data_IF_960123111283
#
_entry.id   IF_960123111283
#
_cell.length_a   1.000
_cell.length_b   1.000
_cell.length_c   1.000
_cell.angle_alpha   90.00
_cell.angle_beta   90.00
_cell.angle_gamma   90.00
#
_symmetry.space_group_name_H-M   'P 1'
#
loop_
_entity.id
_entity.type
_entity.pdbx_description
1 polymer ?
#
# COMPACT_ATOMS: atom_id res chain seq x y z
N UNK A 1 19.10 7.68 -5.75
CA UNK A 1 17.43 6.61 -5.92
C UNK A 1 17.01 6.17 -4.55
N UNK A 2 17.89 6.14 -3.95
CA UNK A 2 17.14 5.92 -2.09
C UNK A 2 16.58 6.92 -1.18
N UNK A 3 17.18 8.53 -1.63
CA UNK A 3 17.20 10.07 -1.03
C UNK A 3 15.52 10.49 -1.58
N UNK A 4 15.28 9.67 -3.09
CA UNK A 4 14.44 10.37 -4.04
C UNK A 4 13.15 9.75 -3.22
N UNK A 5 13.38 8.60 -2.84
CA UNK A 5 12.41 7.71 -2.25
C UNK A 5 11.62 8.12 -1.13
N UNK A 6 12.68 8.54 -0.41
CA UNK A 6 12.12 8.85 1.13
C UNK A 6 11.10 10.23 0.93
N UNK A 7 11.58 10.94 0.24
CA UNK A 7 11.30 12.32 0.15
C UNK A 7 10.25 12.24 -0.46
N UNK A 8 9.39 11.53 -1.52
CA UNK A 8 8.32 10.98 -1.97
C UNK A 8 7.74 10.25 -0.64
N UNK A 9 7.67 9.61 -0.01
CA UNK A 9 7.50 9.05 1.36
C UNK A 9 6.47 10.39 2.34
N UNK A 10 7.28 10.78 2.54
CA UNK A 10 7.50 12.19 3.56
C UNK A 10 6.24 12.84 2.73
N UNK A 11 6.40 13.37 1.86
CA UNK A 11 5.56 14.05 1.46
C UNK A 11 4.13 13.50 0.62
N UNK A 12 3.89 11.67 1.02
CA UNK A 12 3.01 11.20 0.56
C UNK A 12 2.14 11.30 1.76
N UNK A 13 2.91 11.04 2.88
CA UNK A 13 2.53 10.84 4.06
C UNK A 13 1.79 11.67 4.94
N UNK A 14 1.80 12.90 4.14
CA UNK A 14 1.69 14.22 4.99
C UNK A 14 0.32 14.64 4.00
N UNK A 15 0.27 14.49 3.01
CA UNK A 15 -1.12 14.40 1.89
C UNK A 15 -1.65 13.06 2.45
N UNK A 16 -1.53 12.48 2.80
CA UNK A 16 -2.51 11.07 3.42
C UNK A 16 -3.14 11.70 4.42
N UNK A 17 -2.13 11.90 5.98
CA UNK A 17 -2.82 12.32 7.02
C UNK A 17 -3.76 13.20 6.74
N UNK A 18 -3.29 14.23 6.40
CA UNK A 18 -4.51 15.59 5.84
C UNK A 18 -5.86 15.30 5.45
N UNK A 19 -6.13 14.29 4.75
CA UNK A 19 -7.21 13.64 3.55
C UNK A 19 -7.44 12.36 4.43
N UNK A 20 -6.46 11.79 5.33
CA UNK A 20 -7.41 11.46 6.25
C UNK A 20 -8.15 11.89 7.89
N UNK A 21 -7.13 13.17 8.05
CA UNK A 21 -7.99 13.42 9.33
C UNK A 21 -9.72 14.48 8.29
N UNK A 22 -9.25 14.92 7.29
CA UNK A 22 -10.50 15.33 6.96
C UNK A 22 -11.64 14.76 6.10
N UNK A 23 -11.36 13.15 6.08
CA UNK A 23 -12.24 12.29 5.86
C UNK A 23 -12.84 11.53 7.42
N UNK A 24 -11.98 11.65 8.17
CA UNK A 24 -12.42 11.39 10.15
C UNK A 24 -13.23 12.35 10.32
N UNK A 25 -13.18 13.52 9.88
CA UNK A 25 -14.28 14.72 10.64
C UNK A 25 -15.38 14.45 9.85
N UNK A 26 -15.41 14.44 8.82
CA UNK A 26 -16.43 13.98 7.59
C UNK A 26 -16.89 12.72 7.69
N UNK A 27 -16.81 11.65 8.65
CA UNK A 27 -16.69 10.12 9.06
C UNK A 27 -17.28 9.14 7.61
N UNK A 28 -16.32 9.94 6.63
CA UNK A 28 -16.46 9.17 5.63
C UNK A 28 -14.77 8.44 5.15
N UNK A 29 -14.21 7.90 5.76
CA UNK A 29 -13.24 7.46 5.93
C UNK A 29 -13.67 6.06 5.13
N UNK A 30 -14.42 5.57 4.86
CA UNK A 30 -14.62 3.68 4.10
C UNK A 30 -15.03 4.23 2.71
N UNK A 31 -15.36 5.80 2.42
CA UNK A 31 -16.07 5.47 1.45
C UNK A 31 -15.13 6.46 0.42
N UNK A 32 -13.92 7.58 0.99
CA UNK A 32 -12.85 7.79 0.49
C UNK A 32 -11.79 6.84 0.38
N UNK A 33 -11.90 5.59 1.37
CA UNK A 33 -10.83 4.35 0.86
C UNK A 33 -11.33 3.59 -0.36
N UNK A 34 -12.72 3.53 -0.60
CA UNK A 34 -13.28 3.01 -2.05
C UNK A 34 -13.20 3.80 -3.48
N UNK A 35 -13.17 5.00 -3.02
CA UNK A 35 -13.26 5.93 -4.37
C UNK A 35 -11.49 5.90 -4.61
N UNK A 36 -10.80 5.91 -3.42
CA UNK A 36 -9.40 5.73 -3.79
C UNK A 36 -8.72 4.12 -4.55
N UNK A 37 -9.29 3.68 -4.45
CA UNK A 37 -8.98 1.96 -4.82
C UNK A 37 -9.52 1.92 -6.37
N UNK A 38 -10.79 2.59 -6.28
CA UNK A 38 -11.04 2.75 -7.77
C UNK A 38 -10.15 3.72 -8.78
N UNK A 39 -9.92 4.77 -7.99
CA UNK A 39 -8.79 5.73 -8.93
C UNK A 39 -7.30 4.57 -8.92
N UNK A 40 -6.69 4.30 -7.99
CA UNK A 40 -5.85 3.01 -8.50
C UNK A 40 -5.95 2.30 -9.04
N UNK A 41 -7.49 1.46 -9.28
CA UNK A 41 -7.15 0.40 -10.46
C UNK A 41 -7.46 0.83 -11.70
N UNK A 42 -8.09 1.98 -11.65
CA UNK A 42 -8.23 2.94 -13.07
C UNK A 42 -6.43 3.04 -13.50
N UNK A 43 -5.74 3.75 -12.29
CA UNK A 43 -4.41 3.91 -12.67
C UNK A 43 -3.46 2.82 -13.33
N UNK A 44 -3.91 1.90 -12.22
CA UNK A 44 -3.02 0.04 -12.95
C UNK A 44 -3.40 -0.24 -14.45
N UNK A 45 -4.81 -0.17 -14.72
CA UNK A 45 -4.92 -0.63 -15.95
C UNK A 45 -5.22 0.72 -17.08
N UNK A 46 -4.62 1.63 -16.58
CA UNK A 46 -4.10 2.70 -17.85
C UNK A 46 -2.78 3.13 -18.01
N UNK A 47 -1.48 2.76 -18.57
CA UNK A 47 -0.17 2.98 -18.85
C UNK A 47 0.03 4.45 -19.24
N UNK A 48 -0.71 5.04 -20.13
CA UNK A 48 -1.40 6.17 -20.41
C UNK A 48 -1.04 7.01 -19.21
N UNK A 49 -1.79 6.63 -18.38
CA UNK A 49 -2.67 7.42 -16.69
C UNK A 49 -0.88 7.33 -16.15
N UNK A 50 -0.76 6.64 -16.09
CA UNK A 50 1.25 6.57 -15.71
C UNK A 50 1.70 7.54 -15.98
N UNK A 51 1.85 7.32 -17.62
CA UNK A 51 2.89 8.16 -18.24
C UNK A 51 2.32 9.99 -17.65
N UNK A 52 1.03 10.14 -17.39
CA UNK A 52 0.83 11.63 -17.54
C UNK A 52 0.26 11.88 -15.84
N UNK A 53 0.79 11.17 -14.99
CA UNK A 53 0.54 11.09 -13.24
C UNK A 53 2.26 11.66 -13.40
N UNK A 54 3.08 10.95 -14.27
CA UNK A 54 4.70 10.56 -13.93
C UNK A 54 5.53 11.82 -14.53
N UNK A 55 4.60 12.26 -15.92
CA UNK A 55 5.51 13.18 -16.86
C UNK A 55 5.62 14.07 -16.69
N UNK A 56 7.06 14.83 -16.04
CA UNK A 56 6.63 16.52 -15.81
C UNK A 56 6.54 17.64 -17.17
N UNK A 57 6.22 16.71 -18.23
CA UNK A 57 5.98 17.72 -19.77
C UNK A 57 4.88 18.37 -19.42
N UNK A 58 3.83 17.49 -19.13
CA UNK A 58 2.47 17.84 -18.93
C UNK A 58 2.29 18.83 -18.49
N UNK A 59 1.36 19.99 -18.19
CA UNK A 59 1.02 21.38 -17.60
C UNK A 59 0.34 20.80 -16.48
N UNK A 60 0.42 21.11 -15.26
CA UNK A 60 -0.33 21.27 -14.09
C UNK A 60 -2.26 21.37 -14.91
N UNK A 61 -2.47 22.30 -15.55
CA UNK A 61 -3.96 22.37 -16.21
C UNK A 61 -4.36 21.40 -16.90
N UNK A 62 -3.17 20.53 -18.08
CA UNK A 62 -3.67 19.82 -18.75
C UNK A 62 -4.22 18.57 -17.75
N UNK A 63 -2.97 18.56 -17.09
CA UNK A 63 -2.65 17.38 -15.49
C UNK A 63 -4.62 17.26 -14.67
N UNK A 64 -4.57 18.64 -14.19
CA UNK A 64 -6.39 18.87 -13.71
C UNK A 64 -7.30 18.56 -14.93
N UNK A 65 -7.58 18.99 -15.57
CA UNK A 65 -8.39 18.69 -16.66
C UNK A 65 -8.67 16.99 -16.73
N UNK A 66 -7.62 16.33 -16.92
CA UNK A 66 -7.52 14.76 -17.52
C UNK A 66 -7.85 14.19 -16.27
N UNK A 67 -7.65 14.68 -15.13
CA UNK A 67 -7.74 13.46 -13.55
C UNK A 67 -9.28 13.97 -13.34
N UNK A 68 -9.75 15.52 -13.46
CA UNK A 68 -10.85 15.51 -13.27
C UNK A 68 -11.58 15.34 -13.62
N UNK A 69 -11.64 14.97 -15.67
CA UNK A 69 -12.35 14.02 -16.30
C UNK A 69 -12.53 12.72 -16.36
N UNK A 70 -11.48 12.39 -15.76
CA UNK A 70 -11.72 11.06 -14.69
C UNK A 70 -12.16 10.22 -13.96
N UNK A 71 -11.92 11.45 -12.51
CA UNK A 71 -12.56 11.23 -11.57
C UNK A 71 -13.98 11.36 -11.82
N UNK A 72 -14.68 12.41 -12.33
CA UNK A 72 -16.19 12.91 -12.99
C UNK A 72 -16.56 11.34 -13.62
N UNK A 73 -15.98 11.05 -14.73
CA UNK A 73 -16.39 9.57 -15.39
C UNK A 73 -16.47 8.15 -14.35
N UNK A 74 -15.30 8.40 -13.17
CA UNK A 74 -15.52 7.44 -12.56
C UNK A 74 -16.54 7.36 -10.76
N UNK A 75 -16.90 8.82 -10.81
CA UNK A 75 -18.09 8.55 -10.38
C UNK A 75 -17.49 9.43 -9.11
N UNK A 76 -16.28 9.82 -9.14
CA UNK A 76 -15.28 10.26 -7.55
C UNK A 76 -15.87 11.36 -7.45
N UNK A 77 -16.67 11.70 -6.49
CA UNK A 77 -17.33 13.29 -6.12
C UNK A 77 -16.68 13.69 -4.96
N UNK A 78 -16.79 15.28 -4.61
CA UNK A 78 -16.54 15.75 -3.17
C UNK A 78 -15.47 15.91 -2.57
N UNK A 79 -14.99 14.76 -1.10
CA UNK A 79 -13.62 15.00 -0.67
C UNK A 79 -12.35 14.58 -1.52
N UNK A 80 -12.41 13.34 -1.85
CA UNK A 80 -11.58 12.38 -3.07
C UNK A 80 -10.95 13.19 -4.60
N UNK A 81 -12.25 14.24 -4.73
CA UNK A 81 -12.01 14.97 -6.36
C UNK A 81 -11.83 16.01 -5.85
N UNK A 82 -12.31 16.41 -5.09
CA UNK A 82 -11.23 18.17 -4.70
C UNK A 82 -9.57 17.50 -4.13
N UNK A 83 -9.44 16.80 -3.44
CA UNK A 83 -8.01 16.17 -3.17
C UNK A 83 -7.36 16.02 -4.69
N UNK A 84 -7.30 15.22 -5.18
CA UNK A 84 -7.08 15.11 -6.69
C UNK A 84 -6.98 16.38 -7.26
N UNK A 85 -8.01 17.50 -7.72
CA UNK A 85 -7.65 18.49 -7.87
C UNK A 85 -6.28 19.53 -7.19
N UNK A 86 -6.73 19.36 -6.16
CA UNK A 86 -5.62 20.04 -5.29
C UNK A 86 -3.82 19.43 -5.88
N UNK A 87 -3.74 18.11 -5.45
CA UNK A 87 -2.89 17.52 -5.91
C UNK A 87 -2.02 17.84 -7.27
N UNK A 88 -2.71 17.18 -8.20
CA UNK A 88 -2.54 18.29 -9.50
C UNK A 88 -1.82 19.38 -9.89
N UNK A 89 -2.74 20.49 -8.93
CA UNK A 89 -2.14 21.59 -8.88
C UNK A 89 -0.95 22.12 -8.28
N UNK A 90 -0.76 21.15 -7.52
CA UNK A 90 0.05 21.26 -6.84
C UNK A 90 1.73 20.31 -7.53
N UNK A 91 1.22 19.91 -8.89
CA UNK A 91 2.48 18.86 -9.80
C UNK A 91 3.21 17.81 -8.68
N UNK A 92 2.21 17.17 -7.51
CA UNK A 92 2.35 16.32 -6.92
C UNK A 92 1.44 14.35 -7.10
N UNK A 93 1.32 14.59 -8.36
CA UNK A 93 0.64 13.43 -8.66
C UNK A 93 1.05 12.09 -9.23
N UNK A 94 2.85 12.59 -8.91
CA UNK A 94 3.70 11.69 -9.01
C UNK A 94 3.66 10.61 -7.69
N UNK A 95 3.14 11.42 -7.03
CA UNK A 95 3.42 10.84 -5.47
C UNK A 95 1.90 10.25 -5.30
N UNK A 96 1.08 10.49 -5.76
CA UNK A 96 -0.36 9.58 -5.55
C UNK A 96 -0.49 8.30 -5.11
N UNK A 97 0.21 7.46 -6.01
CA UNK A 97 0.33 6.12 -5.60
C UNK A 97 0.49 5.69 -3.89
N UNK A 98 1.78 6.50 -3.96
CA UNK A 98 2.77 6.68 -2.83
C UNK A 98 1.27 7.23 -1.30
N UNK A 99 0.86 8.10 -1.60
CA UNK A 99 -0.38 8.73 -0.63
C UNK A 99 -1.99 7.77 -0.50
N UNK A 100 -2.48 7.21 -1.86
CA UNK A 100 -2.83 5.54 -1.51
C UNK A 100 -2.32 5.19 -0.28
N UNK A 101 -1.49 4.02 -0.88
CA UNK A 101 -0.57 3.41 0.14
C UNK A 101 -0.59 3.89 1.60
N UNK A 102 -0.22 5.03 1.98
CA UNK A 102 -0.40 5.89 3.38
C UNK A 102 -1.34 5.81 3.74
N UNK A 103 -2.60 6.52 2.97
CA UNK A 103 -3.67 6.50 3.85
C UNK A 103 -4.57 5.12 4.59
N UNK A 104 -4.23 4.05 2.78
CA UNK A 104 -4.88 2.91 3.57
C UNK A 104 -4.21 2.33 5.02
N UNK A 105 -2.61 2.73 4.74
CA UNK A 105 -2.11 2.19 6.54
C UNK A 105 -2.51 3.10 7.44
N UNK A 106 -2.69 4.52 7.60
CA UNK A 106 -3.12 4.96 8.26
C UNK A 106 -4.52 4.54 8.95
N UNK A 107 -5.54 4.34 7.54
CA UNK A 107 -6.67 3.87 8.07
C UNK A 107 -6.81 2.98 8.80
N UNK A 108 -6.27 1.60 8.34
CA UNK A 108 -6.29 0.11 9.13
C UNK A 108 -5.68 0.25 10.27
N UNK A 109 -4.93 1.15 10.61
CA UNK A 109 -3.80 2.11 12.05
C UNK A 109 -5.27 2.46 13.05
N UNK A 110 -5.84 3.00 12.41
CA UNK A 110 -7.08 3.85 13.31
C UNK A 110 -8.13 2.98 13.70
N UNK A 111 -8.24 1.70 12.66
CA UNK A 111 -9.33 1.14 13.14
C UNK A 111 -8.85 0.07 13.64
N UNK A 112 -8.02 0.03 14.28
CA UNK A 112 -7.02 -1.07 14.85
C UNK A 112 -6.69 -2.24 14.20
N UNK A 113 -6.73 -2.04 13.08
CA UNK A 113 -6.40 -3.26 12.20
C UNK A 113 -4.94 -3.76 11.77
N UNK A 114 -4.05 -4.55 12.27
CA UNK A 114 -2.79 -4.62 12.12
C UNK A 114 -2.20 -5.41 10.80
N UNK A 115 -2.01 -4.65 10.12
CA UNK A 115 -1.49 -5.14 8.98
C UNK A 115 -0.08 -6.11 8.55
N UNK A 116 -0.69 -7.51 8.45
CA UNK A 116 0.53 -8.09 8.31
C UNK A 116 0.74 -8.58 6.59
N UNK A 117 2.13 -8.21 6.03
CA UNK A 117 2.47 -8.45 4.83
C UNK A 117 3.08 -10.18 5.09
N UNK A 118 2.39 -11.15 4.03
CA UNK A 118 2.76 -12.10 4.16
C UNK A 118 2.99 -12.86 3.01
N UNK A 119 4.52 -13.09 2.88
CA UNK A 119 5.27 -13.82 1.42
C UNK A 119 5.23 -15.16 1.68
N UNK A 120 4.35 -15.83 0.75
CA UNK A 120 4.28 -17.39 1.00
C UNK A 120 4.83 -17.90 -0.58
N UNK A 121 5.65 -19.00 -0.56
CA UNK A 121 6.15 -19.65 -1.34
C UNK A 121 4.82 -20.11 -2.45
N UNK A 122 3.63 -20.49 -2.01
CA UNK A 122 2.61 -20.81 -2.37
C UNK A 122 1.09 -20.01 -2.61
N UNK A 123 0.04 -19.75 -3.52
CA UNK A 123 -0.95 -19.53 -3.40
C UNK A 123 -1.90 -19.90 -1.82
N UNK A 124 -1.84 -19.15 -0.72
CA UNK A 124 -2.54 -19.64 0.50
C UNK A 124 -3.79 -20.15 0.29
N UNK A 125 -4.43 -20.96 0.10
CA UNK A 125 -5.80 -21.50 0.23
C UNK A 125 -6.73 -20.62 1.44
N UNK A 126 -7.82 -20.76 1.47
CA UNK A 126 -8.52 -19.76 2.38
C UNK A 126 -8.76 -20.30 3.92
N UNK A 127 -8.54 -21.38 3.86
CA UNK A 127 -8.40 -22.56 4.87
C UNK A 127 -7.16 -21.80 5.50
N UNK A 128 -5.89 -21.86 5.06
CA UNK A 128 -4.79 -21.12 5.52
C UNK A 128 -4.93 -20.11 5.91
N UNK A 129 -4.95 -19.34 5.25
CA UNK A 129 -5.52 -17.66 5.62
C UNK A 129 -6.13 -17.54 7.07
N UNK A 130 -6.83 -18.13 7.13
CA UNK A 130 -7.67 -18.15 8.08
C UNK A 130 -7.15 -18.23 9.50
N UNK A 131 -6.30 -19.66 9.39
CA UNK A 131 -5.73 -20.45 10.49
C UNK A 131 -4.21 -19.40 10.77
N UNK A 132 -3.67 -18.47 9.46
CA UNK A 132 -3.00 -17.45 10.08
C UNK A 132 -3.61 -16.28 10.62
N UNK A 133 -4.66 -15.69 10.29
CA UNK A 133 -5.49 -14.45 10.82
C UNK A 133 -5.54 -14.74 12.07
N UNK A 134 -6.22 -16.43 12.61
CA UNK A 134 -6.15 -16.61 13.87
C UNK A 134 -4.92 -16.73 14.63
N UNK A 135 -3.89 -17.39 14.16
CA UNK A 135 -2.72 -17.34 14.77
C UNK A 135 -2.00 -15.95 15.26
N UNK A 136 -2.35 -15.34 14.00
CA UNK A 136 -1.71 -13.65 13.90
C UNK A 136 -2.23 -12.72 15.38
N UNK A 137 -3.68 -12.93 14.93
CA UNK A 137 -4.84 -11.86 15.75
C UNK A 137 -4.13 -12.58 17.40
N UNK A 138 -3.94 -13.54 17.84
CA UNK A 138 -3.15 -14.51 18.93
C UNK A 138 -2.24 -13.77 19.45
N UNK A 139 -1.31 -13.07 18.50
CA UNK A 139 0.19 -13.01 18.52
C UNK A 139 0.16 -11.53 18.74
N UNK A 140 -0.61 -10.64 17.71
CA UNK A 140 -0.98 -9.12 18.00
C UNK A 140 -2.13 -8.78 18.41
N UNK A 141 -2.85 -9.70 19.15
CA UNK A 141 -3.78 -8.96 20.28
C UNK A 141 -4.80 -7.77 19.93
N UNK A 142 -4.87 -7.57 18.10
CA UNK A 142 -6.05 -7.22 17.54
C UNK A 142 -6.29 -7.88 16.00
N UNK A 143 -7.35 -6.98 15.01
CA UNK A 143 -7.71 -8.03 13.88
C UNK A 143 -6.53 -7.79 13.40
N UNK A 144 -6.32 -8.89 12.14
CA UNK A 144 -5.04 -8.61 11.21
C UNK A 144 -5.58 -8.36 9.96
N UNK A 145 -5.45 -7.53 9.26
CA UNK A 145 -5.67 -7.56 7.57
C UNK A 145 -4.21 -8.21 7.63
N UNK A 146 -4.42 -9.71 6.19
CA UNK A 146 -3.05 -10.40 5.84
C UNK A 146 -3.42 -9.63 4.42
N UNK A 147 -1.95 -9.23 3.82
CA UNK A 147 -1.71 -8.81 2.41
C UNK A 147 -0.61 -10.39 1.87
N UNK A 148 -1.28 -10.86 1.29
CA UNK A 148 -0.48 -12.34 0.84
C UNK A 148 0.03 -12.33 -0.67
N UNK A 149 1.48 -11.81 -0.69
CA UNK A 149 2.11 -11.98 -1.92
C UNK A 149 2.50 -13.03 -1.94
N UNK A 150 2.69 -13.98 -3.53
CA UNK A 150 3.26 -14.83 -4.09
C UNK A 150 4.78 -14.68 -4.59
N UNK A 151 5.95 -15.35 -3.53
CA UNK A 151 6.96 -15.29 -4.18
C UNK A 151 7.54 -16.90 -4.52
N UNK A 152 8.13 -17.57 -5.63
CA UNK A 152 8.32 -18.60 -5.63
C UNK A 152 9.69 -18.86 -5.13
N UNK A 153 11.04 -17.65 -5.08
CA UNK A 153 12.29 -17.70 -4.36
C UNK A 153 12.38 -18.55 -3.57
N UNK A 154 11.21 -18.38 -2.42
CA UNK A 154 11.10 -19.11 -1.01
C UNK A 154 10.66 -20.58 -1.58
N UNK A 155 12.16 -21.42 -1.32
CA UNK A 155 11.62 -22.56 -1.54
C UNK A 155 10.94 -23.37 -0.42
N UNK A 156 10.10 -22.46 0.51
CA UNK A 156 8.87 -22.71 1.39
C UNK A 156 8.92 -22.33 2.83
N UNK A 157 8.01 -22.27 3.43
CA UNK A 157 7.52 -21.51 4.77
C UNK A 157 6.77 -20.09 4.82
N UNK A 158 6.86 -19.04 5.87
CA UNK A 158 6.21 -17.78 5.46
C UNK A 158 7.12 -17.17 6.25
N UNK A 159 7.20 -15.69 5.26
CA UNK A 159 7.37 -14.89 5.77
C UNK A 159 6.56 -13.80 6.15
N UNK A 160 6.16 -13.42 7.29
CA UNK A 160 5.38 -12.59 8.13
C UNK A 160 5.88 -11.35 8.09
N UNK A 161 5.56 -9.84 7.69
CA UNK A 161 6.18 -8.69 8.33
C UNK A 161 4.89 -8.38 9.15
N UNK A 162 4.97 -7.42 10.36
CA UNK A 162 3.68 -6.45 10.67
C UNK A 162 4.73 -5.40 11.36
N UNK A 163 4.44 -4.09 10.88
CA UNK A 163 5.05 -3.21 10.50
C UNK A 163 6.82 -3.25 11.21
N UNK A 164 7.05 -3.29 12.08
CA UNK A 164 8.69 -3.45 12.12
C UNK A 164 9.07 -5.16 13.01
N UNK A 165 8.01 -5.65 12.93
CA UNK A 165 8.10 -6.95 13.80
C UNK A 165 8.57 -8.13 12.06
N UNK A 166 9.36 -8.67 11.59
CA UNK A 166 9.37 -9.73 10.65
C UNK A 166 9.33 -11.11 11.62
N UNK A 167 8.84 -11.92 11.27
CA UNK A 167 8.52 -13.45 11.85
C UNK A 167 9.15 -14.11 10.16
N UNK A 168 10.22 -14.43 10.29
CA UNK A 168 10.71 -15.65 9.07
C UNK A 168 11.02 -16.59 9.48
N UNK A 169 10.09 -17.42 8.56
CA UNK A 169 10.23 -19.19 9.34
C UNK A 169 9.96 -19.92 7.71
N UNK A 170 11.00 -18.81 6.78
CA UNK A 170 11.41 -19.54 5.29
C UNK A 170 12.66 -20.77 5.67
N UNK A 171 12.23 -21.76 4.57
CA UNK A 171 13.54 -22.95 4.66
C UNK A 171 14.44 -22.20 4.20
N UNK A 172 14.83 -21.28 3.30
CA UNK A 172 15.45 -20.55 2.57
C UNK A 172 16.90 -20.12 3.82
N UNK A 173 16.23 -19.27 4.88
CA UNK A 173 17.07 -18.86 5.71
C UNK A 173 17.51 -20.23 6.60
N UNK A 174 16.43 -20.92 6.89
CA UNK A 174 16.96 -21.95 7.63
C UNK A 174 18.41 -23.00 6.98
N UNK A 175 18.30 -22.82 5.59
CA UNK A 175 19.31 -23.45 4.64
C UNK A 175 20.48 -22.85 5.22
N UNK A 176 20.13 -21.49 4.68
CA UNK A 176 21.77 -20.25 4.85
C UNK A 176 22.15 -20.30 6.07
N UNK A 177 21.05 -20.32 7.22
CA UNK A 177 22.16 -20.42 8.65
C UNK A 177 22.66 -21.55 8.76
N UNK A 178 22.19 -22.94 8.09
CA UNK A 178 22.93 -24.42 8.51
C UNK A 178 24.28 -24.01 7.89
N UNK A 179 23.99 -24.04 6.05
CA UNK A 179 25.21 -23.75 5.59
C UNK A 179 26.57 -22.26 5.92
N UNK A 180 25.79 -21.58 6.69
CA UNK A 180 26.69 -20.47 7.79
C UNK A 180 27.94 -21.66 8.94
N UNK A 181 26.55 -21.89 9.50
CA UNK A 181 27.35 -23.09 10.68
C UNK A 181 27.97 -24.00 10.28
N UNK A 182 28.00 -24.41 9.57
CA UNK A 182 29.14 -25.23 8.73
C UNK A 182 30.07 -24.92 7.85
N UNK A 183 30.15 -23.52 7.66
CA UNK A 183 31.52 -22.72 6.99
C UNK A 183 32.54 -22.42 8.12
N UNK A 184 31.56 -21.73 9.69
CA UNK A 184 32.65 -21.01 10.50
C UNK A 184 33.42 -22.51 11.24
N UNK A 185 33.29 -23.75 11.02
CA UNK A 185 33.59 -24.55 12.11
C UNK A 185 34.99 -25.54 11.05
N UNK A 186 35.36 -25.34 9.84
CA UNK A 186 36.22 -25.72 9.22
C UNK A 186 37.17 -24.30 9.22
#
# INVERSE_FOLDING_TARGET
>A
MAETSSLISGVAQRYAGSLFELALDAKSVAAVEKDLDRFEALLSGSEDLKRLISSPVFSSEDQLHAIGALADKAGIKGLVGNFLRVVARNRRLFALPGIIAAFRKIAAEHRGEVSADVVSAHELSAAQQNELKATLKGVAGKDVTINVTVDPSILGGLIVKMGSRQIDTSLRTKLSSLKLALKEVG
#
